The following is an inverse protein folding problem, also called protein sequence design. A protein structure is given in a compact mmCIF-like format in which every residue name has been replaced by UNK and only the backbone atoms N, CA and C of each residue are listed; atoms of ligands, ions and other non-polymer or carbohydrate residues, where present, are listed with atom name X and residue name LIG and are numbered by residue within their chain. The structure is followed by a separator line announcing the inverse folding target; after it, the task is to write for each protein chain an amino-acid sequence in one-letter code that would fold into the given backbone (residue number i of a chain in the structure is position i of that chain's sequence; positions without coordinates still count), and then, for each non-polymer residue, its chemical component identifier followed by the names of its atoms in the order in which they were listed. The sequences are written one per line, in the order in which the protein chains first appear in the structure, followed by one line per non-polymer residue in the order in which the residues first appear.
data_IF_280414180946
#
_entry.id   IF_280414180946
#
_cell.length_a   1.000
_cell.length_b   1.000
_cell.length_c   1.000
_cell.angle_alpha   90.00
_cell.angle_beta   90.00
_cell.angle_gamma   90.00
#
_symmetry.space_group_name_H-M   'P 1'
#
loop_
_entity.id
_entity.type
_entity.pdbx_description
1 polymer ?
#
# COMPACT_ATOMS: atom_id res chain seq x y z
N UNK A 1 -6.56 16.35 12.22
CA UNK A 1 -6.92 17.19 12.08
C UNK A 1 -5.81 17.92 11.45
N UNK A 2 -5.75 18.06 10.06
CA UNK A 2 -4.79 19.09 9.20
C UNK A 2 -5.18 20.31 9.36
N UNK A 3 -4.67 21.52 10.00
CA UNK A 3 -5.32 22.79 9.92
C UNK A 3 -4.77 23.49 8.32
N UNK A 4 -5.91 23.27 7.59
CA UNK A 4 -5.70 24.20 6.37
C UNK A 4 -5.29 25.50 6.73
N UNK A 5 -3.89 26.01 6.17
CA UNK A 5 -3.52 27.79 6.86
C UNK A 5 -4.51 28.04 6.42
N UNK A 6 -4.95 29.26 7.11
CA UNK A 6 -5.74 30.03 7.18
C UNK A 6 -5.89 31.08 6.18
N UNK A 7 -4.93 31.03 4.70
CA UNK A 7 -4.98 31.87 3.75
C UNK A 7 -4.62 31.00 2.66
N UNK A 8 -5.08 30.18 2.25
CA UNK A 8 -4.83 28.92 0.96
C UNK A 8 -5.79 29.84 -0.06
N UNK A 9 -6.76 30.29 0.07
CA UNK A 9 -7.21 31.43 -0.75
C UNK A 9 -6.83 32.51 -1.64
N UNK A 10 -5.99 32.87 -0.28
CA UNK A 10 -5.39 34.23 -0.03
C UNK A 10 -4.04 33.62 -0.89
N UNK A 11 -3.15 34.19 -2.31
CA UNK A 11 -1.77 34.47 -2.78
C UNK A 11 -0.60 34.95 -1.50
N UNK A 12 -0.29 34.00 -0.77
CA UNK A 12 0.68 34.25 0.25
C UNK A 12 2.14 34.94 -0.51
N UNK A 13 2.79 35.66 -0.20
CA UNK A 13 4.03 36.61 -1.20
C UNK A 13 4.95 36.09 0.33
N UNK A 14 6.00 35.17 0.23
CA UNK A 14 6.98 34.97 1.52
C UNK A 14 8.01 36.23 0.70
N UNK A 15 8.17 37.30 1.83
CA UNK A 15 9.46 38.23 1.57
C UNK A 15 10.38 37.68 2.44
N UNK A 16 11.12 36.47 2.13
CA UNK A 16 12.56 36.09 2.64
C UNK A 16 13.58 36.32 1.94
N UNK A 17 14.27 37.37 1.90
CA UNK A 17 15.49 37.71 1.18
C UNK A 17 16.57 38.14 2.41
N UNK A 18 17.77 37.36 2.19
CA UNK A 18 18.56 38.33 2.73
C UNK A 18 19.30 38.99 2.03
N UNK A 19 19.14 40.20 2.25
CA UNK A 19 19.37 41.55 1.80
C UNK A 19 20.59 41.91 2.68
N UNK A 20 21.60 41.59 1.53
CA UNK A 20 23.03 41.68 1.79
C UNK A 20 23.03 43.30 1.66
N UNK A 21 23.68 43.78 2.76
CA UNK A 21 24.25 45.29 2.68
C UNK A 21 25.00 46.00 1.42
N UNK A 22 24.14 46.68 0.62
CA UNK A 22 24.69 47.73 -0.41
C UNK A 22 24.28 47.50 -1.85
N UNK A 23 23.49 45.98 -1.98
CA UNK A 23 22.78 46.34 -3.70
C UNK A 23 21.71 45.27 -3.51
N UNK A 24 20.83 45.01 -2.84
CA UNK A 24 20.18 44.04 -2.55
C UNK A 24 19.07 44.13 -3.02
N UNK A 25 18.27 43.70 -4.46
CA UNK A 25 17.55 43.24 -4.88
C UNK A 25 16.77 41.98 -4.34
N UNK A 26 15.80 42.74 -3.24
CA UNK A 26 14.74 41.49 -2.12
C UNK A 26 14.24 40.97 -3.42
N UNK A 27 14.33 39.66 -3.88
CA UNK A 27 13.92 39.25 -4.90
C UNK A 27 12.45 38.44 -3.67
N UNK A 28 11.21 39.34 -4.54
CA UNK A 28 10.33 38.49 -3.21
C UNK A 28 10.08 36.73 -4.02
N UNK A 29 10.12 36.04 -3.09
CA UNK A 29 9.86 34.89 -3.08
C UNK A 29 8.37 34.72 -2.76
N UNK A 30 7.66 34.01 -4.05
CA UNK A 30 6.45 34.02 -4.44
C UNK A 30 6.28 32.31 -3.11
N UNK A 31 5.11 32.30 -2.29
CA UNK A 31 4.66 31.54 -1.49
C UNK A 31 4.44 30.27 -2.44
N UNK A 32 3.77 29.39 -1.63
CA UNK A 32 3.31 28.17 -2.34
C UNK A 32 2.42 27.96 -3.27
N UNK A 33 1.45 28.63 -4.29
CA UNK A 33 0.80 28.22 -4.56
C UNK A 33 -0.41 29.68 -5.51
N UNK A 34 -0.56 29.66 -6.36
CA UNK A 34 -1.41 30.68 -6.86
C UNK A 34 -2.65 31.08 -6.52
N UNK A 35 -3.11 31.79 -5.93
CA UNK A 35 -4.63 32.28 -5.71
C UNK A 35 -5.76 31.36 -6.20
N UNK A 36 -6.24 31.22 -5.25
CA UNK A 36 -7.88 30.40 -5.91
C UNK A 36 -9.14 30.44 -5.10
N UNK A 37 -9.76 31.37 -5.77
CA UNK A 37 -10.86 32.51 -4.80
C UNK A 37 -12.19 31.16 -4.92
N UNK A 38 -12.09 30.38 -5.81
CA UNK A 38 -13.31 29.21 -5.97
C UNK A 38 -13.09 28.25 -4.90
N UNK A 39 -11.62 28.21 -4.13
CA UNK A 39 -11.56 27.17 -3.15
C UNK A 39 -12.41 27.52 -2.36
N UNK A 40 -13.35 25.85 -1.43
CA UNK A 40 -14.24 25.42 -0.53
C UNK A 40 -13.45 24.90 0.48
N UNK A 41 -13.96 24.89 1.48
CA UNK A 41 -13.71 24.10 2.76
C UNK A 41 -14.23 22.09 2.06
N UNK A 42 -13.66 21.25 2.55
CA UNK A 42 -14.23 20.15 2.75
C UNK A 42 -15.69 19.79 3.15
N UNK A 43 -16.53 18.99 2.73
CA UNK A 43 -17.37 18.61 3.06
C UNK A 43 -17.36 17.33 3.70
N UNK A 44 -17.79 16.73 4.54
CA UNK A 44 -17.75 15.06 4.39
C UNK A 44 -19.42 15.07 5.25
N UNK A 45 -20.13 13.94 4.78
CA UNK A 45 -21.48 13.76 5.09
C UNK A 45 -20.95 12.10 5.79
N UNK A 46 -21.59 12.24 6.90
CA UNK A 46 -21.33 10.74 7.84
C UNK A 46 -22.77 10.34 8.53
N UNK A 47 -22.87 9.59 8.15
CA UNK A 47 -24.44 8.32 8.40
C UNK A 47 -24.24 7.16 9.02
N UNK A 48 -24.35 7.39 10.66
CA UNK A 48 -24.22 6.01 11.41
C UNK A 48 -25.15 5.83 11.84
N UNK A 49 -25.78 4.20 11.45
CA UNK A 49 -26.38 3.34 11.65
C UNK A 49 -26.78 2.12 12.67
N UNK A 50 -26.76 1.99 13.78
CA UNK A 50 -26.12 1.61 15.16
C UNK A 50 -27.56 1.07 15.84
N UNK A 51 -27.58 -0.13 15.73
CA UNK A 51 -28.92 -0.92 16.63
C UNK A 51 -27.58 -1.69 17.50
N UNK A 52 -27.68 -1.93 18.89
CA UNK A 52 -26.90 -2.50 19.37
C UNK A 52 -25.41 -3.36 18.86
N UNK A 53 -25.77 -3.62 17.50
CA UNK A 53 -24.74 -4.54 16.19
C UNK A 53 -24.37 -2.77 15.59
N UNK A 54 -23.27 -2.24 15.89
CA UNK A 54 -22.59 -1.72 14.50
C UNK A 54 -22.44 -2.15 13.42
N UNK A 55 -23.21 -1.92 12.59
CA UNK A 55 -23.69 -2.44 11.34
C UNK A 55 -23.46 -1.80 10.10
N UNK A 56 -23.24 -0.44 10.15
CA UNK A 56 -23.19 0.36 8.91
C UNK A 56 -22.83 1.78 9.11
N UNK A 57 -21.85 1.89 8.45
CA UNK A 57 -20.66 3.13 8.73
C UNK A 57 -20.80 3.69 6.80
N UNK A 58 -21.33 4.91 6.72
CA UNK A 58 -21.29 5.48 5.57
C UNK A 58 -20.33 6.81 5.68
N UNK A 59 -19.13 7.29 5.00
CA UNK A 59 -18.73 8.54 4.56
C UNK A 59 -18.49 9.17 3.30
N UNK A 60 -18.85 9.96 3.28
CA UNK A 60 -18.63 10.72 1.84
C UNK A 60 -18.08 12.07 1.71
N UNK A 61 -16.82 12.20 1.60
CA UNK A 61 -16.48 13.44 1.65
C UNK A 61 -16.12 14.04 0.01
N UNK A 62 -16.60 15.04 -0.14
CA UNK A 62 -17.14 15.76 -1.34
C UNK A 62 -15.60 17.19 -1.27
N UNK A 63 -15.20 17.48 -2.44
CA UNK A 63 -14.05 18.78 -2.54
C UNK A 63 -12.98 18.30 -1.79
N UNK A 64 -12.24 17.28 -1.81
CA UNK A 64 -11.35 16.72 -1.20
C UNK A 64 -10.22 18.11 -1.62
N UNK A 65 -9.08 18.59 -1.08
CA UNK A 65 -8.34 19.79 -1.19
C UNK A 65 -6.88 19.07 -1.94
N UNK A 66 -6.44 19.18 -2.90
CA UNK A 66 -4.87 19.28 -3.36
C UNK A 66 -4.04 20.06 -4.37
N UNK A 67 -3.16 19.69 -3.86
CA UNK A 67 -2.33 20.99 -5.01
C UNK A 67 -2.07 19.98 -6.36
N UNK A 68 -3.10 20.62 -7.44
CA UNK A 68 -2.94 20.61 -8.28
C UNK A 68 -1.50 21.13 -9.51
N UNK A 69 -0.99 20.67 -10.06
CA UNK A 69 0.42 21.26 -10.71
C UNK A 69 -0.06 21.86 -11.81
N UNK A 70 0.21 23.11 -12.21
CA UNK A 70 -0.09 23.74 -13.59
C UNK A 70 0.76 24.17 -14.50
N UNK A 71 0.43 23.05 -15.51
CA UNK A 71 1.78 23.23 -17.00
C UNK A 71 1.74 24.13 -17.42
N UNK A 72 1.32 25.36 -17.43
CA UNK A 72 1.49 26.64 -18.00
C UNK A 72 1.59 27.80 -17.27
N UNK A 73 1.40 27.46 -15.83
CA UNK A 73 1.37 28.89 -15.07
C UNK A 73 2.65 29.26 -14.66
N UNK A 74 3.90 28.62 -14.65
CA UNK A 74 4.81 29.11 -14.25
C UNK A 74 5.85 30.01 -14.94
N UNK A 75 5.62 29.67 -16.02
CA UNK A 75 5.45 31.13 -17.36
C UNK A 75 5.58 32.70 -17.34
N UNK A 76 3.94 32.50 -17.02
CA UNK A 76 3.30 33.79 -17.37
C UNK A 76 3.06 34.45 -15.53
N UNK A 77 2.77 33.32 -14.55
CA UNK A 77 2.61 33.75 -13.13
C UNK A 77 3.87 33.39 -12.18
N UNK A 78 4.76 32.98 -12.41
CA UNK A 78 5.88 32.38 -11.43
C UNK A 78 5.17 30.94 -10.66
N UNK A 79 4.46 30.85 -10.42
CA UNK A 79 3.71 29.82 -9.55
C UNK A 79 3.43 28.50 -10.47
N UNK A 80 4.07 27.07 -9.74
CA UNK A 80 3.36 25.76 -10.62
C UNK A 80 2.62 24.53 -10.14
N UNK A 81 1.98 25.58 -8.74
CA UNK A 81 0.95 24.59 -8.04
C UNK A 81 -0.50 25.78 -7.71
N UNK A 82 -0.99 24.98 -7.51
CA UNK A 82 -2.26 25.59 -7.08
C UNK A 82 -3.17 24.94 -6.47
N UNK A 83 -3.86 25.33 -5.03
CA UNK A 83 -4.77 24.68 -4.62
C UNK A 83 -6.30 24.38 -4.85
N UNK A 84 -6.98 23.44 -5.09
CA UNK A 84 -8.29 22.70 -5.91
C UNK A 84 -8.96 21.90 -5.15
N UNK A 85 -10.12 22.09 -4.95
CA UNK A 85 -11.13 20.79 -4.30
C UNK A 85 -11.06 19.42 -6.06
N UNK A 86 -10.59 18.65 -5.65
CA UNK A 86 -9.57 17.80 -6.81
C UNK A 86 -10.83 16.67 -7.08
N UNK A 87 -11.16 16.00 -5.90
CA UNK A 87 -11.80 15.02 -5.84
C UNK A 87 -13.45 14.70 -4.61
N UNK A 88 -13.89 13.59 -4.79
CA UNK A 88 -14.58 12.82 -4.01
C UNK A 88 -14.92 11.63 -3.98
N UNK A 89 -14.40 10.98 -2.57
CA UNK A 89 -14.39 9.89 -2.11
C UNK A 89 -15.26 9.25 -1.31
N UNK A 90 -15.34 8.05 -1.29
CA UNK A 90 -16.71 7.28 -0.39
C UNK A 90 -16.10 6.18 0.53
N UNK A 91 -16.26 5.91 1.29
CA UNK A 91 -16.32 5.14 2.70
C UNK A 91 -17.14 4.11 3.08
N UNK A 92 -17.04 3.35 3.13
CA UNK A 92 -18.93 2.42 3.40
C UNK A 92 -17.95 0.95 4.11
N UNK A 93 -18.52 0.83 5.75
CA UNK A 93 -17.94 0.29 6.67
C UNK A 93 -19.41 -1.00 6.48
N UNK A 94 -18.89 -2.18 7.24
CA UNK A 94 -19.67 -3.38 7.93
C UNK A 94 -18.80 -3.34 8.86
N UNK A 95 -19.11 -3.38 9.97
CA UNK A 95 -18.86 -3.75 11.59
C UNK A 95 -19.54 -4.77 12.09
N UNK A 96 -18.76 -6.34 12.89
CA UNK A 96 -19.52 -7.48 13.14
C UNK A 96 -18.72 -7.76 14.61
N UNK A 97 -19.30 -7.87 15.86
CA UNK A 97 -18.61 -7.86 16.63
C UNK A 97 -19.49 -9.45 17.79
N UNK A 98 -19.23 -10.52 17.76
CA UNK A 98 -19.83 -11.32 18.38
C UNK A 98 -19.05 -12.42 19.68
N UNK A 99 -19.84 -12.23 20.61
CA UNK A 99 -19.34 -13.15 21.94
C UNK A 99 -20.10 -14.13 22.65
N UNK A 100 -19.48 -15.32 22.75
CA UNK A 100 -20.45 -16.51 23.34
C UNK A 100 -19.52 -17.08 24.09
N UNK A 101 -20.42 -17.46 24.98
CA UNK A 101 -19.61 -18.11 26.25
C UNK A 101 -20.29 -19.53 25.94
N UNK A 102 -18.96 -20.51 25.97
CA UNK A 102 -19.41 -21.91 25.15
C UNK A 102 -19.79 -22.79 26.58
N UNK A 103 -18.83 -22.03 27.44
CA UNK A 103 -19.30 -23.22 28.84
C UNK A 103 -18.99 -21.58 30.11
N UNK A 104 -20.02 -21.74 30.61
CA UNK A 104 -19.57 -21.22 31.94
C UNK A 104 -20.03 -21.82 33.57
N UNK A 105 -18.85 -22.60 33.93
CA UNK A 105 -19.02 -23.85 35.21
C UNK A 105 -18.33 -23.03 35.91
N UNK A 106 -18.58 -23.78 37.50
CA UNK A 106 -17.18 -23.28 38.39
C UNK A 106 -16.19 -23.84 38.24
N UNK A 107 -15.87 -24.83 37.32
CA UNK A 107 -14.28 -25.29 37.07
C UNK A 107 -13.98 -25.54 35.43
N UNK A 108 -14.98 -24.53 34.68
CA UNK A 108 -14.84 -24.41 33.16
C UNK A 108 -15.38 -23.19 32.74
N UNK A 109 -14.68 -22.45 32.86
CA UNK A 109 -14.89 -21.17 31.64
C UNK A 109 -14.76 -21.19 30.23
N UNK A 110 -15.17 -21.08 29.39
CA UNK A 110 -14.47 -20.91 27.64
C UNK A 110 -15.55 -19.79 26.88
N UNK A 111 -15.52 -18.58 26.97
CA UNK A 111 -15.48 -17.75 25.94
C UNK A 111 -14.87 -17.31 24.64
N UNK A 112 -15.39 -17.18 23.50
CA UNK A 112 -15.43 -16.62 22.59
C UNK A 112 -15.61 -15.50 22.01
N UNK A 113 -14.67 -14.23 21.30
CA UNK A 113 -15.46 -13.29 20.76
C UNK A 113 -14.74 -13.05 19.64
N UNK A 114 -15.51 -12.41 18.89
CA UNK A 114 -14.89 -12.45 16.96
C UNK A 114 -15.55 -10.91 16.83
N UNK A 115 -14.58 -10.48 16.07
CA UNK A 115 -14.82 -9.23 15.84
C UNK A 115 -14.45 -8.84 14.51
N UNK A 116 -15.38 -8.82 13.30
CA UNK A 116 -14.70 -8.48 12.29
C UNK A 116 -15.28 -7.12 11.25
N UNK A 117 -14.52 -6.47 10.41
CA UNK A 117 -15.10 -5.63 9.65
C UNK A 117 -14.52 -5.46 8.48
N UNK A 118 -15.16 -5.02 7.76
CA UNK A 118 -15.39 -4.89 6.17
C UNK A 118 -15.82 -3.53 5.45
N UNK A 119 -14.10 -2.91 5.19
CA UNK A 119 -14.69 -1.54 4.92
C UNK A 119 -14.71 -1.70 2.64
N UNK A 120 -15.25 -0.41 2.26
CA UNK A 120 -15.12 0.15 0.69
C UNK A 120 -14.47 0.81 0.68
N UNK A 121 -13.21 1.07 0.19
CA UNK A 121 -13.41 2.77 0.22
C UNK A 121 -13.36 3.25 -2.28
N UNK A 122 -13.50 4.11 -2.17
CA UNK A 122 -14.04 4.27 -3.02
C UNK A 122 -13.76 5.84 -4.11
N UNK A 123 -12.84 6.12 -4.93
CA UNK A 123 -12.63 7.55 -5.85
C UNK A 123 -14.04 7.53 -6.59
N UNK A 124 -14.51 8.94 -6.11
CA UNK A 124 -16.10 8.91 -6.91
C UNK A 124 -16.29 9.73 -7.41
N UNK A 125 -15.27 11.03 -7.98
CA UNK A 125 -15.25 12.08 -8.78
C UNK A 125 -13.71 12.75 -9.07
N UNK A 126 -12.96 13.13 -10.31
CA UNK A 126 -12.02 13.68 -10.17
C UNK A 126 -12.68 15.34 -10.46
N UNK A 127 -11.99 16.74 -10.61
CA UNK A 127 -12.53 17.21 -10.82
C UNK A 127 -12.28 17.65 -12.43
N UNK A 128 -11.60 16.76 -13.32
CA UNK A 128 -11.97 17.21 -14.75
C UNK A 128 -12.71 15.66 -15.19
N UNK A 129 -13.53 14.97 -14.18
CA UNK A 129 -14.13 13.63 -14.87
C UNK A 129 -13.47 12.97 -15.19
N UNK A 130 -12.27 13.08 -15.35
CA UNK A 130 -11.83 11.86 -16.00
C UNK A 130 -10.60 11.30 -14.61
N UNK A 131 -9.98 10.16 -14.71
CA UNK A 131 -9.09 9.45 -14.37
C UNK A 131 -7.69 10.47 -13.72
N UNK A 132 -7.48 10.34 -12.31
CA UNK A 132 -5.93 11.35 -11.94
C UNK A 132 -4.94 10.64 -12.24
N UNK A 133 -4.03 10.95 -13.53
CA UNK A 133 -2.46 10.56 -13.73
C UNK A 133 -2.46 8.81 -13.79
N UNK A 134 -3.33 8.03 -14.03
CA UNK A 134 -3.10 6.72 -14.04
C UNK A 134 -3.37 6.04 -13.01
N UNK A 135 -2.77 7.13 -11.66
CA UNK A 135 -2.47 6.35 -10.30
C UNK A 135 -3.99 5.97 -9.44
N UNK A 136 -5.35 7.13 -9.80
CA UNK A 136 -6.71 6.98 -9.59
C UNK A 136 -8.11 6.88 -10.24
N UNK A 137 -8.11 5.89 -10.30
CA UNK A 137 -9.25 5.06 -10.99
C UNK A 137 -10.70 5.62 -10.39
N UNK A 138 -11.58 6.33 -11.22
CA UNK A 138 -12.63 6.76 -11.14
C UNK A 138 -13.83 5.25 -10.54
N UNK A 139 -14.17 5.06 -9.48
CA UNK A 139 -15.06 3.68 -9.11
C UNK A 139 -14.40 2.54 -8.38
N UNK A 140 -12.76 2.86 -8.55
CA UNK A 140 -11.48 1.94 -7.59
C UNK A 140 -11.37 2.80 -6.19
N UNK A 141 -10.83 2.07 -5.45
CA UNK A 141 -10.14 2.60 -4.54
C UNK A 141 -9.11 3.44 -4.28
N UNK A 142 -9.27 4.92 -3.55
CA UNK A 142 -7.96 5.45 -3.51
C UNK A 142 -6.77 4.93 -3.01
N UNK A 143 -6.85 3.55 -2.27
CA UNK A 143 -5.77 3.20 -1.76
C UNK A 143 -5.14 1.76 -3.08
N UNK A 144 -5.39 2.03 -4.41
CA UNK A 144 -4.96 1.10 -5.11
C UNK A 144 -3.47 0.64 -5.62
N UNK A 145 -3.65 -0.61 -5.49
CA UNK A 145 -2.18 -0.43 -6.14
C UNK A 145 -2.35 -1.03 -7.47
N UNK A 146 -1.54 -0.57 -7.84
CA UNK A 146 -1.10 0.34 -9.48
C UNK A 146 0.45 -0.72 -10.00
N UNK A 147 0.72 -1.19 -11.56
CA UNK A 147 1.64 -2.16 -11.56
C UNK A 147 1.31 -2.16 -13.90
N UNK A 148 2.51 -1.77 -14.13
CA UNK A 148 2.60 -2.20 -15.52
C UNK A 148 2.10 -3.45 -15.98
N UNK A 149 1.04 -3.35 -17.03
CA UNK A 149 0.61 -4.87 -17.07
C UNK A 149 1.97 -5.70 -18.14
N UNK A 150 1.91 -6.96 -18.01
CA UNK A 150 2.80 -7.77 -18.96
C UNK A 150 2.07 -8.86 -19.25
N UNK A 151 2.69 -9.01 -20.84
CA UNK A 151 2.06 -10.16 -21.52
C UNK A 151 3.03 -11.04 -21.53
N UNK A 152 3.49 -11.90 -20.53
CA UNK A 152 5.10 -12.47 -20.54
C UNK A 152 6.29 -12.42 -20.83
N UNK A 153 7.19 -12.76 -21.30
CA UNK A 153 8.42 -12.20 -22.08
C UNK A 153 8.44 -11.96 -23.57
N UNK A 154 9.60 -11.24 -23.88
CA UNK A 154 10.25 -11.50 -25.18
C UNK A 154 10.70 -12.76 -25.44
N UNK A 155 10.59 -13.66 -26.10
CA UNK A 155 10.72 -14.78 -26.96
C UNK A 155 11.91 -14.45 -27.97
N UNK A 156 12.08 -13.38 -28.84
CA UNK A 156 12.47 -13.83 -29.88
C UNK A 156 12.55 -11.90 -30.37
N UNK A 157 13.68 -11.79 -31.11
CA UNK A 157 14.31 -10.29 -31.42
C UNK A 157 12.77 -9.06 -31.77
N UNK A 158 12.26 -10.23 -32.93
CA UNK A 158 11.25 -9.88 -33.97
C UNK A 158 9.99 -9.19 -32.83
N UNK A 159 9.59 -9.87 -31.33
CA UNK A 159 8.68 -9.56 -30.59
C UNK A 159 8.83 -8.35 -30.03
N UNK A 160 9.83 -7.66 -30.30
CA UNK A 160 10.12 -6.30 -29.35
C UNK A 160 9.35 -5.76 -30.36
N UNK A 161 8.26 -4.97 -29.33
CA UNK A 161 7.28 -3.92 -30.03
C UNK A 161 8.30 -2.77 -30.65
N UNK A 162 7.64 -2.27 -31.66
CA UNK A 162 7.98 -1.47 -32.56
C UNK A 162 7.07 -0.21 -32.85
N UNK A 163 7.61 0.99 -33.03
CA UNK A 163 6.73 1.64 -33.11
C UNK A 163 7.77 2.55 -34.68
N UNK A 164 6.41 3.23 -35.04
CA UNK A 164 6.87 4.50 -36.01
C UNK A 164 6.50 5.50 -35.14
N UNK A 165 7.33 6.34 -35.89
CA UNK A 165 7.13 7.88 -34.93
C UNK A 165 6.56 8.49 -35.71
N UNK A 166 6.22 9.92 -35.68
CA UNK A 166 5.36 10.67 -36.63
C UNK A 166 5.51 11.38 -37.53
N UNK A 167 7.16 11.16 -37.87
CA UNK A 167 7.80 11.03 -39.46
C UNK A 167 8.18 9.68 -40.31
N UNK A 168 7.57 8.61 -39.64
CA UNK A 168 7.60 7.33 -40.18
C UNK A 168 8.66 6.72 -39.69
N UNK A 169 9.31 6.93 -39.15
CA UNK A 169 10.76 6.32 -38.71
C UNK A 169 10.56 4.88 -37.69
N UNK A 170 10.86 4.23 -37.81
CA UNK A 170 10.70 3.12 -37.49
C UNK A 170 11.68 3.21 -35.77
N UNK A 171 10.70 3.26 -34.52
CA UNK A 171 11.63 3.04 -33.28
C UNK A 171 11.06 1.99 -32.65
N UNK A 172 12.14 1.74 -32.01
CA UNK A 172 11.65 0.23 -30.67
C UNK A 172 10.66 1.47 -29.73
N UNK A 173 9.95 0.54 -28.68
CA UNK A 173 9.26 1.20 -27.41
C UNK A 173 10.31 1.86 -26.67
N UNK A 174 10.45 2.92 -26.67
CA UNK A 174 11.03 3.60 -25.56
C UNK A 174 9.95 3.74 -24.22
N UNK A 175 10.64 3.99 -23.38
CA UNK A 175 10.66 4.42 -22.00
C UNK A 175 10.74 5.69 -21.75
N UNK A 176 10.09 6.71 -20.85
CA UNK A 176 10.54 7.94 -20.52
C UNK A 176 11.22 7.97 -19.03
N UNK A 177 11.59 6.30 -18.88
CA UNK A 177 12.20 6.86 -17.40
C UNK A 177 13.86 6.61 -17.62
N UNK A 178 14.60 7.02 -18.74
CA UNK A 178 15.72 7.11 -18.61
C UNK A 178 16.07 6.79 -19.77
N UNK A 179 17.81 6.63 -20.41
CA UNK A 179 17.68 6.00 -21.48
C UNK A 179 17.19 5.13 -22.41
N UNK A 180 16.89 5.30 -24.15
CA UNK A 180 16.62 4.54 -24.67
C UNK A 180 17.04 3.15 -24.63
N UNK A 181 16.80 2.18 -23.40
CA UNK A 181 17.01 1.00 -23.63
C UNK A 181 16.19 0.11 -24.49
N UNK A 182 16.63 -0.56 -25.30
CA UNK A 182 15.69 -1.94 -26.29
C UNK A 182 15.42 -3.29 -25.51
N UNK A 183 14.62 -3.12 -25.10
CA UNK A 183 14.09 -4.33 -24.91
C UNK A 183 14.59 -5.78 -25.59
N UNK A 184 14.86 -6.83 -25.15
CA UNK A 184 16.21 -7.67 -25.16
C UNK A 184 15.24 -8.85 -24.96
N UNK A 185 15.71 -10.19 -25.83
CA UNK A 185 15.03 -11.66 -25.25
C UNK A 185 15.23 -12.06 -24.52
N UNK A 186 14.13 -12.42 -23.27
CA UNK A 186 13.79 -12.60 -21.74
C UNK A 186 13.40 -11.44 -21.15
N UNK A 187 13.09 -10.50 -21.46
CA UNK A 187 12.89 -9.25 -20.67
C UNK A 187 11.33 -8.71 -20.53
N UNK A 188 10.21 -8.76 -19.72
CA UNK A 188 8.91 -8.57 -20.06
C UNK A 188 8.82 -8.25 -21.20
N UNK A 189 7.24 -8.21 -21.44
CA UNK A 189 6.89 -8.06 -22.38
C UNK A 189 5.70 -7.37 -21.96
N UNK A 190 6.01 -5.57 -22.21
CA UNK A 190 5.15 -4.69 -21.83
C UNK A 190 3.70 -4.35 -22.47
N UNK A 191 3.23 -4.42 -22.15
CA UNK A 191 1.45 -3.86 -22.77
C UNK A 191 1.53 -2.50 -22.88
N UNK A 192 1.55 -1.94 -24.14
CA UNK A 192 1.14 -0.16 -24.09
C UNK A 192 -0.68 -0.36 -24.16
N UNK A 193 -0.97 0.53 -23.15
CA UNK A 193 -2.46 0.34 -22.50
C UNK A 193 -3.20 1.38 -23.10
N UNK A 194 -2.61 2.39 -23.39
CA UNK A 194 -3.55 3.62 -24.24
C UNK A 194 -3.06 3.89 -25.57
N UNK A 195 -1.80 3.04 -26.19
CA UNK A 195 -1.75 2.83 -27.44
C UNK A 195 -1.07 4.15 -28.05
N UNK A 196 -0.57 4.19 -27.10
CA UNK A 196 0.12 6.10 -27.73
C UNK A 196 1.89 5.44 -28.09
N UNK A 197 2.11 4.00 -28.09
CA UNK A 197 3.53 3.87 -28.82
C UNK A 197 4.75 4.17 -27.81
N UNK A 198 4.38 4.31 -25.91
CA UNK A 198 5.24 4.42 -25.21
C UNK A 198 4.94 3.73 -23.84
N UNK A 199 5.90 3.20 -22.89
CA UNK A 199 5.63 2.98 -21.92
C UNK A 199 5.94 3.76 -20.81
N UNK A 200 4.84 4.27 -20.15
CA UNK A 200 5.27 4.84 -18.73
C UNK A 200 4.26 5.01 -17.74
N UNK A 201 5.13 4.74 -16.49
CA UNK A 201 4.65 4.73 -15.56
C UNK A 201 3.14 5.23 -15.17
N UNK A 202 2.61 6.34 -15.72
CA UNK A 202 1.68 6.79 -15.26
C UNK A 202 0.00 6.16 -16.64
N UNK A 203 0.79 5.64 -17.64
CA UNK A 203 -0.56 5.55 -19.17
C UNK A 203 -0.51 4.20 -19.01
N UNK A 204 0.37 3.61 -18.59
CA UNK A 204 0.06 1.90 -19.04
C UNK A 204 0.51 1.30 -17.61
N UNK A 205 0.30 1.57 -16.40
CA UNK A 205 -0.32 0.99 -15.00
C UNK A 205 -1.38 0.51 -15.42
N UNK A 206 -1.98 -0.37 -14.87
CA UNK A 206 -3.48 -0.89 -14.64
C UNK A 206 -3.22 -0.98 -13.22
N UNK A 207 -5.07 -1.04 -12.43
CA UNK A 207 -5.37 -0.96 -11.24
C UNK A 207 -5.27 -2.62 -10.91
N UNK A 208 -4.58 -3.23 -10.18
CA UNK A 208 -3.83 -4.74 -9.64
C UNK A 208 -5.02 -4.78 -8.49
N UNK A 209 -5.64 -4.07 -7.68
CA UNK A 209 -6.32 -4.01 -6.43
C UNK A 209 -5.91 -3.07 -5.50
N UNK A 210 -6.55 -3.41 -4.16
CA UNK A 210 -6.67 -2.43 -3.29
C UNK A 210 -5.54 -2.78 -1.99
N UNK A 211 -4.67 -1.61 -1.87
CA UNK A 211 -3.45 -1.96 -0.57
C UNK A 211 -4.56 -1.82 0.98
N UNK A 212 -5.46 -1.36 0.75
CA UNK A 212 -6.72 -2.07 2.20
C UNK A 212 -7.34 -3.60 2.18
N UNK A 213 -7.34 -4.44 3.12
CA UNK A 213 -7.89 -5.54 3.23
C UNK A 213 -9.41 -5.13 2.94
N UNK A 214 -9.66 -6.51 2.41
CA UNK A 214 -11.32 -6.35 2.43
C UNK A 214 -12.12 -6.56 4.01
N UNK A 215 -11.29 -7.35 4.37
CA UNK A 215 -11.91 -8.16 5.93
C UNK A 215 -10.64 -7.87 6.37
N UNK A 216 -10.81 -7.17 7.94
CA UNK A 216 -10.22 -7.63 9.12
C UNK A 216 -10.63 -7.86 10.26
N UNK A 217 -9.84 -8.09 11.14
CA UNK A 217 -10.18 -8.79 12.60
C UNK A 217 -9.90 -9.45 13.31
N UNK A 218 -10.70 -10.26 14.78
CA UNK A 218 -9.70 -10.22 15.38
C UNK A 218 -10.62 -11.63 16.02
N UNK A 219 -10.21 -12.59 16.56
CA UNK A 219 -10.65 -13.56 17.52
C UNK A 219 -10.10 -14.10 18.79
N UNK A 220 -10.45 -13.45 19.53
CA UNK A 220 -10.29 -13.57 21.14
C UNK A 220 -10.88 -14.63 21.96
N UNK A 221 -9.61 -15.96 22.49
CA UNK A 221 -10.15 -16.85 23.15
C UNK A 221 -9.79 -16.95 24.63
N UNK A 222 -10.88 -16.96 25.64
CA UNK A 222 -10.41 -16.57 26.75
C UNK A 222 -11.04 -18.45 27.44
N UNK A 223 -10.26 -18.80 27.82
CA UNK A 223 -10.25 -20.42 28.33
C UNK A 223 -9.80 -20.61 29.79
N UNK A 224 -10.91 -21.22 30.75
CA UNK A 224 -10.27 -21.37 31.99
C UNK A 224 -10.78 -22.95 32.73
N UNK A 225 -9.85 -23.20 33.01
CA UNK A 225 -10.02 -24.67 33.27
C UNK A 225 -9.26 -25.38 34.77
N UNK A 226 -10.35 -25.19 35.51
CA UNK A 226 -9.77 -25.27 37.14
C UNK A 226 -8.72 -24.28 37.45
N UNK A 227 -7.23 -24.38 37.82
CA UNK A 227 -6.64 -23.25 37.92
C UNK A 227 -5.90 -23.22 36.47
N UNK A 228 -5.92 -23.78 35.15
CA UNK A 228 -5.31 -23.35 34.08
C UNK A 228 -6.29 -22.16 33.59
N UNK A 229 -5.37 -21.27 33.19
CA UNK A 229 -5.74 -20.15 32.26
C UNK A 229 -5.33 -20.09 31.18
N UNK A 230 -6.21 -19.97 29.55
CA UNK A 230 -5.32 -19.59 28.09
C UNK A 230 -6.17 -18.88 27.95
N UNK A 231 -5.58 -17.38 27.81
CA UNK A 231 -6.03 -16.17 26.39
C UNK A 231 -5.06 -16.37 25.35
N UNK A 232 -5.67 -16.46 24.25
CA UNK A 232 -5.38 -16.44 22.81
C UNK A 232 -5.77 -15.69 22.14
N UNK A 233 -4.95 -14.73 21.40
CA UNK A 233 -5.45 -13.23 20.70
C UNK A 233 -5.07 -13.93 18.97
N UNK A 234 -5.92 -14.33 17.99
CA UNK A 234 -5.71 -14.07 16.65
C UNK A 234 -6.32 -12.92 16.33
N UNK A 235 -5.08 -12.11 14.86
CA UNK A 235 -5.91 -11.35 14.52
C UNK A 235 -5.50 -12.00 13.35
N UNK A 236 -6.11 -11.02 11.80
CA UNK A 236 -6.36 -11.54 10.59
C UNK A 236 -6.57 -10.43 9.58
N UNK A 237 -6.37 -10.68 8.37
CA UNK A 237 -6.89 -9.41 7.13
C UNK A 237 -7.16 -10.11 5.88
N UNK A 238 -7.88 -10.27 5.42
CA UNK A 238 -7.88 -10.41 3.67
C UNK A 238 -8.63 -9.81 2.21
N UNK A 239 -8.06 -10.72 1.60
CA UNK A 239 -8.37 -10.12 0.46
C UNK A 239 -7.36 -8.14 0.10
N UNK A 240 -6.31 -8.30 0.85
CA UNK A 240 -5.55 -7.14 0.54
C UNK A 240 -4.87 -7.31 -1.07
N UNK A 241 -4.23 -6.14 -1.55
CA UNK A 241 -3.40 -6.43 -2.57
C UNK A 241 -2.01 -5.91 -2.26
N UNK A 242 -1.11 -6.64 -2.62
CA UNK A 242 0.67 -5.85 -2.21
C UNK A 242 1.61 -6.44 -3.08
N UNK A 243 2.26 -5.02 -3.51
CA UNK A 243 3.18 -5.28 -4.38
C UNK A 243 4.79 -5.40 -3.90
N UNK A 244 5.00 -6.48 -4.09
CA UNK A 244 6.20 -7.80 -3.47
C UNK A 244 7.59 -7.08 -3.77
N UNK A 245 8.10 -5.67 -3.67
CA UNK A 245 9.11 -4.65 -4.08
C UNK A 245 10.18 -5.74 -3.33
N UNK A 246 10.40 -5.94 -2.23
CA UNK A 246 11.56 -7.00 -1.66
C UNK A 246 11.91 -8.29 -2.28
N UNK A 247 10.79 -8.93 -3.25
CA UNK A 247 11.18 -10.22 -4.23
C UNK A 247 11.64 -9.35 -5.07
N UNK A 248 11.34 -7.87 -5.76
CA UNK A 248 11.92 -7.82 -6.88
C UNK A 248 13.77 -7.41 -6.46
N UNK A 249 13.41 -6.53 -5.56
CA UNK A 249 14.85 -5.88 -4.93
C UNK A 249 16.18 -6.94 -4.81
N UNK A 250 15.62 -7.72 -4.35
CA UNK A 250 16.43 -9.59 -4.09
C UNK A 250 17.07 -10.26 -4.59
N UNK A 251 15.65 -10.13 -5.98
CA UNK A 251 16.48 -11.28 -7.43
C UNK A 251 16.88 -10.05 -8.76
N UNK A 252 16.70 -9.08 -8.68
CA UNK A 252 17.66 -7.98 -9.69
C UNK A 252 18.72 -7.93 -9.49
N UNK A 253 19.65 -8.86 -8.60
CA UNK A 253 20.67 -8.15 -9.04
C UNK A 253 21.35 -7.01 -8.60
N UNK A 254 20.88 -5.88 -8.82
CA UNK A 254 20.97 -4.91 -8.41
C UNK A 254 20.96 -3.96 -7.02
N UNK A 255 21.10 -4.59 -6.04
CA UNK A 255 20.97 -3.88 -4.65
C UNK A 255 22.67 -3.22 -4.48
N UNK A 256 23.60 -3.81 -5.44
CA UNK A 256 24.83 -3.90 -4.41
C UNK A 256 25.44 -2.55 -3.88
N UNK A 257 25.16 -0.98 -4.59
CA UNK A 257 25.30 0.40 -4.24
C UNK A 257 24.66 0.53 -3.01
N UNK A 258 23.08 0.34 -3.24
CA UNK A 258 22.17 1.37 -2.46
C UNK A 258 21.62 0.20 -1.43
N UNK A 259 21.41 -0.81 -1.73
CA UNK A 259 20.74 -2.04 -0.56
C UNK A 259 21.43 -3.04 -0.31
N UNK A 260 22.04 -3.31 0.77
CA UNK A 260 22.73 -4.23 1.49
C UNK A 260 21.94 -5.65 0.55
N UNK A 261 22.40 -6.61 0.15
CA UNK A 261 21.65 -8.13 -0.56
C UNK A 261 21.31 -8.77 0.31
N UNK A 262 19.88 -8.79 -0.13
CA UNK A 262 19.14 -9.92 1.16
C UNK A 262 19.59 -11.17 0.35
N UNK A 263 20.23 -11.81 1.03
CA UNK A 263 20.59 -13.14 0.38
C UNK A 263 19.09 -14.38 0.07
N UNK A 264 18.49 -14.24 -0.99
CA UNK A 264 17.61 -15.23 -1.33
C UNK A 264 17.97 -16.36 -2.01
N UNK A 265 17.58 -17.50 -1.22
CA UNK A 265 18.04 -18.85 -2.06
C UNK A 265 17.38 -18.85 -4.13
N UNK A 266 18.55 -18.62 -4.40
CA UNK A 266 18.19 -18.62 -5.96
C UNK A 266 17.88 -20.11 -6.09
N UNK A 267 17.87 -21.06 -5.90
CA UNK A 267 18.00 -22.41 -6.16
C UNK A 267 15.93 -22.98 -6.37
N UNK A 268 15.25 -21.96 -5.78
CA UNK A 268 13.57 -21.83 -5.43
C UNK A 268 13.27 -20.80 -6.54
N UNK A 269 14.12 -20.28 -7.51
CA UNK A 269 13.82 -18.85 -8.39
C UNK A 269 13.99 -19.61 -9.53
N UNK A 270 13.18 -19.28 -10.67
CA UNK A 270 13.30 -19.71 -12.40
C UNK A 270 13.96 -18.31 -12.22
N UNK A 271 14.80 -18.33 -13.84
CA UNK A 271 15.08 -16.74 -14.51
C UNK A 271 15.01 -17.42 -16.18
N UNK A 272 14.28 -16.49 -17.03
CA UNK A 272 14.71 -16.91 -18.20
C UNK A 272 15.79 -17.18 -18.68
N UNK A 273 15.82 -18.44 -20.03
CA UNK A 273 16.84 -18.61 -20.07
C UNK A 273 16.96 -18.69 -21.71
N UNK A 274 15.77 -19.17 -22.33
CA UNK A 274 15.17 -19.55 -23.91
C UNK A 274 14.08 -19.61 -23.81
N UNK A 275 13.71 -18.92 -25.78
CA UNK A 275 12.54 -19.11 -25.70
C UNK A 275 11.66 -20.16 -24.95
N UNK A 276 10.24 -20.06 -25.08
CA UNK A 276 9.30 -20.43 -24.45
C UNK A 276 9.13 -21.08 -23.19
N UNK A 277 10.12 -20.52 -22.34
CA UNK A 277 9.95 -20.23 -20.87
C UNK A 277 8.89 -19.60 -20.31
N UNK A 278 8.64 -20.14 -18.97
CA UNK A 278 7.47 -19.40 -18.10
C UNK A 278 8.30 -19.27 -17.03
N UNK A 279 9.69 -18.23 -16.66
CA UNK A 279 9.66 -18.62 -15.13
C UNK A 279 9.07 -17.44 -14.13
N UNK A 280 9.67 -17.56 -13.24
CA UNK A 280 9.37 -16.60 -12.11
C UNK A 280 9.93 -14.89 -12.58
N UNK A 281 10.76 -14.72 -13.00
CA UNK A 281 11.62 -13.24 -13.75
C UNK A 281 12.05 -13.61 -15.27
N UNK A 282 12.69 -12.39 -15.29
CA UNK A 282 12.90 -12.01 -16.52
C UNK A 282 14.41 -12.57 -16.48
N UNK A 283 15.11 -12.41 -17.80
CA UNK A 283 16.96 -13.20 -18.08
C UNK A 283 17.34 -12.20 -16.84
N UNK A 284 17.99 -12.87 -15.73
CA UNK A 284 19.39 -12.70 -15.38
C UNK A 284 20.32 -11.42 -15.85
N UNK A 285 20.46 -10.51 -16.11
CA UNK A 285 21.22 -9.73 -16.51
C UNK A 285 22.05 -8.71 -15.76
N UNK A 286 23.55 -8.60 -15.99
CA UNK A 286 23.97 -7.60 -14.84
C UNK A 286 23.87 -6.11 -15.80
N UNK A 287 22.84 -5.59 -15.83
CA UNK A 287 23.00 -4.04 -16.78
C UNK A 287 21.89 -3.09 -15.63
N UNK A 288 21.99 -1.82 -15.53
CA UNK A 288 21.62 -0.71 -15.15
C UNK A 288 20.09 -0.98 -15.76
N UNK A 289 19.71 -1.12 -17.03
CA UNK A 289 18.42 -0.80 -17.85
C UNK A 289 17.73 -2.23 -17.29
N UNK A 290 18.07 -3.14 -17.05
CA UNK A 290 17.19 -3.90 -16.75
C UNK A 290 16.61 -4.19 -15.37
N UNK A 291 17.60 -3.70 -14.35
CA UNK A 291 16.76 -3.22 -13.21
C UNK A 291 16.03 -2.12 -13.61
N UNK A 292 15.51 -1.14 -13.98
CA UNK A 292 14.65 -0.04 -14.02
C UNK A 292 13.40 -0.86 -14.95
N UNK A 293 13.72 -1.84 -16.22
CA UNK A 293 12.66 -2.44 -16.24
C UNK A 293 12.45 -4.06 -15.93
N UNK A 294 13.58 -4.65 -15.06
CA UNK A 294 13.53 -5.86 -14.75
C UNK A 294 12.19 -5.88 -13.64
N UNK A 295 11.09 -5.28 -13.41
CA UNK A 295 9.96 -5.33 -12.87
C UNK A 295 10.02 -4.84 -11.25
N UNK A 296 9.98 -3.59 -11.07
CA UNK A 296 9.99 -3.44 -9.56
C UNK A 296 8.53 -3.16 -9.79
N UNK A 297 7.44 -2.60 -10.40
CA UNK A 297 6.26 -2.30 -10.63
C UNK A 297 5.33 -2.85 -11.63
N UNK A 298 5.45 -4.45 -11.56
CA UNK A 298 5.01 -5.22 -13.27
C UNK A 298 3.88 -5.95 -11.92
N UNK A 299 2.52 -6.27 -12.66
CA UNK A 299 1.78 -6.76 -12.47
C UNK A 299 1.64 -8.42 -11.75
N UNK A 300 2.79 -9.02 -12.15
CA UNK A 300 3.42 -10.24 -11.61
C UNK A 300 3.98 -9.94 -10.34
N UNK A 301 4.18 -9.08 -10.08
CA UNK A 301 4.42 -8.73 -8.49
C UNK A 301 3.92 -8.45 -7.24
N UNK A 302 2.89 -8.11 -7.82
CA UNK A 302 1.38 -7.91 -7.50
C UNK A 302 0.34 -8.88 -6.47
N UNK A 303 0.58 -9.39 -5.15
CA UNK A 303 -0.25 -10.92 -4.78
C UNK A 303 -1.35 -10.58 -3.86
N UNK A 304 -1.71 -11.07 -4.14
CA UNK A 304 -3.35 -11.49 -2.95
C UNK A 304 -2.94 -11.76 -1.88
N UNK A 305 -2.53 -11.35 -0.97
CA UNK A 305 -1.88 -11.41 0.48
C UNK A 305 -3.68 -12.04 1.35
N UNK A 306 -3.35 -12.43 2.18
CA UNK A 306 -4.16 -13.05 3.15
C UNK A 306 -3.47 -13.77 4.18
N UNK A 307 -3.79 -13.64 5.48
CA UNK A 307 -2.90 -13.88 7.03
C UNK A 307 -3.51 -14.02 8.26
N UNK A 308 -3.46 -14.96 8.65
CA UNK A 308 -3.78 -14.80 10.02
C UNK A 308 -2.18 -14.81 11.16
N UNK A 309 -2.26 -14.05 12.21
CA UNK A 309 -1.35 -13.63 13.06
C UNK A 309 -1.86 -14.37 14.48
N UNK A 310 -1.37 -15.03 15.11
CA UNK A 310 -1.58 -15.54 16.43
C UNK A 310 -0.64 -14.07 17.17
N UNK A 311 -1.19 -13.32 17.47
CA UNK A 311 -0.90 -11.90 18.21
C UNK A 311 -0.41 -12.00 19.67
N UNK A 312 -1.06 -12.60 20.42
CA UNK A 312 -1.08 -13.17 21.71
C UNK A 312 -1.28 -14.50 22.57
N UNK A 313 -0.69 -15.15 22.87
CA UNK A 313 -0.91 -16.69 23.57
C UNK A 313 -0.34 -16.12 25.34
N UNK A 314 -1.29 -16.66 25.99
CA UNK A 314 -1.21 -16.32 27.16
C UNK A 314 -1.64 -17.62 28.30
N UNK A 315 -0.35 -18.44 28.99
CA UNK A 315 -1.18 -19.18 29.34
C UNK A 315 -0.56 -19.42 31.04
N UNK A 316 -1.63 -19.65 31.67
CA UNK A 316 -1.17 -19.52 33.12
C UNK A 316 -1.53 -20.67 34.20
N UNK A 317 -1.15 -20.75 35.60
CA UNK A 317 -1.45 -21.52 36.44
C UNK A 317 -1.50 -21.06 37.46
N UNK A 318 -2.79 -20.92 38.60
CA UNK A 318 -3.12 -20.40 39.76
C UNK A 318 -2.69 -21.87 40.58
N UNK A 319 -1.86 -21.52 41.67
CA UNK A 319 -1.38 -23.02 42.43
C UNK A 319 -2.50 -22.92 43.47
N UNK A 320 -3.21 -23.82 44.29
CA UNK A 320 -4.36 -24.42 45.07
C UNK A 320 -4.06 -23.56 46.45
N UNK A 321 -5.06 -22.72 46.20
CA UNK A 321 -5.14 -22.18 47.99
C UNK A 321 -4.82 -22.99 49.20
N UNK A 322 -4.90 -24.39 49.48
CA UNK A 322 -4.50 -24.84 50.47
C UNK A 322 -2.73 -25.47 50.55
N UNK A 323 -2.59 -25.16 49.17
CA UNK A 323 -0.82 -25.17 49.52
C UNK A 323 -0.17 -23.76 49.55
N UNK A 324 -0.66 -22.61 49.26
CA UNK A 324 -0.33 -21.35 49.72
C UNK A 324 -0.25 -21.32 51.56
N UNK A 325 -1.56 -21.28 52.04
CA UNK A 325 -1.81 -21.00 52.93
C UNK A 325 -0.73 -21.79 53.68
N UNK A 326 -0.18 -22.95 53.46
CA UNK A 326 0.81 -23.68 54.29
C UNK A 326 1.98 -22.94 54.26
N UNK A 327 2.20 -21.98 53.22
CA UNK A 327 3.55 -21.46 52.96
C UNK A 327 3.26 -19.95 53.41
N UNK A 328 2.11 -19.58 53.72
CA UNK A 328 1.85 -18.14 54.52
C UNK A 328 1.63 -17.15 53.29
N UNK A 329 1.10 -17.67 52.19
CA UNK A 329 0.94 -16.65 51.26
C UNK A 329 -0.88 -17.10 50.88
N UNK A 330 -0.78 -15.58 50.27
CA UNK A 330 -2.46 -15.49 49.56
C UNK A 330 -2.67 -16.21 48.71
N UNK A 331 -2.39 -16.00 47.67
CA UNK A 331 -2.15 -16.14 46.18
C UNK A 331 -0.87 -16.15 45.33
N UNK A 332 -1.02 -17.08 44.83
CA UNK A 332 0.59 -17.46 43.64
C UNK A 332 0.03 -17.88 42.09
N UNK A 333 0.11 -17.39 41.11
CA UNK A 333 0.30 -17.67 39.86
C UNK A 333 1.04 -17.40 39.36
N UNK A 334 1.78 -18.48 38.25
CA UNK A 334 2.69 -18.68 37.82
C UNK A 334 2.43 -18.62 35.62
N UNK A 335 2.83 -17.51 35.08
CA UNK A 335 2.74 -17.36 33.68
C UNK A 335 3.30 -17.32 32.67
N UNK A 336 3.19 -18.15 31.54
CA UNK A 336 4.07 -17.40 30.68
C UNK A 336 3.36 -17.06 29.52
N UNK A 337 3.98 -15.78 28.83
CA UNK A 337 3.50 -14.95 27.74
C UNK A 337 4.15 -14.63 26.65
N UNK A 338 3.81 -14.99 25.24
CA UNK A 338 4.46 -14.33 23.87
C UNK A 338 2.99 -13.69 22.85
N UNK A 339 4.27 -12.99 22.15
CA UNK A 339 3.72 -11.82 21.54
C UNK A 339 4.23 -12.13 20.26
N UNK A 340 3.52 -12.05 18.66
CA UNK A 340 3.90 -12.49 17.62
C UNK A 340 4.27 -13.80 17.21
N UNK A 341 3.33 -14.36 17.87
CA UNK A 341 4.09 -15.86 17.97
C UNK A 341 4.53 -16.55 16.61
N UNK A 342 3.40 -16.50 15.38
CA UNK A 342 3.37 -16.83 14.27
C UNK A 342 2.36 -16.75 13.82
N UNK A 343 2.74 -16.02 12.07
CA UNK A 343 1.81 -15.99 11.07
C UNK A 343 1.93 -17.00 10.19
N UNK A 344 0.64 -16.96 9.61
CA UNK A 344 0.13 -17.65 8.70
C UNK A 344 -0.20 -17.16 7.25
N UNK A 345 0.36 -16.83 6.49
CA UNK A 345 0.25 -16.41 5.22
C UNK A 345 0.49 -17.06 3.65
N UNK A 346 -0.10 -16.22 2.64
CA UNK A 346 -0.05 -16.71 1.34
C UNK A 346 1.21 -15.94 0.53
N UNK A 347 1.52 -14.74 1.34
CA UNK A 347 2.35 -13.76 1.10
C UNK A 347 3.81 -14.15 0.77
N UNK A 348 4.58 -14.24 0.07
CA UNK A 348 5.70 -14.85 -0.47
C UNK A 348 7.01 -13.72 -0.24
N UNK A 349 6.52 -12.47 0.26
CA UNK A 349 7.08 -11.67 1.22
C UNK A 349 7.74 -11.84 2.61
N UNK A 350 8.36 -10.45 3.65
CA UNK A 350 9.03 -10.80 4.67
C UNK A 350 7.63 -10.63 5.81
N UNK A 351 7.03 -9.88 5.50
CA UNK A 351 5.65 -9.43 6.64
C UNK A 351 4.52 -8.96 5.98
N UNK A 352 3.48 -9.84 5.60
CA UNK A 352 2.25 -9.35 5.35
C UNK A 352 1.57 -7.80 5.94
N UNK A 353 1.77 -7.73 7.18
CA UNK A 353 0.91 -6.92 8.13
C UNK A 353 1.45 -5.55 7.70
N UNK A 354 2.82 -5.10 7.16
CA UNK A 354 3.20 -3.88 6.94
C UNK A 354 3.43 -3.54 5.77
N UNK A 355 2.91 -2.56 5.47
CA UNK A 355 2.84 -1.94 3.54
C UNK A 355 2.50 -0.90 3.64
N UNK A 356 2.82 0.03 2.65
CA UNK A 356 2.46 1.11 2.52
C UNK A 356 1.15 1.35 1.84
N UNK A 357 0.19 1.39 2.96
CA UNK A 357 -1.48 1.73 1.91
C UNK A 357 -1.41 2.74 1.18
N UNK A 358 -0.64 3.88 0.37
CA UNK A 358 -0.63 4.30 -0.49
C UNK A 358 -0.78 4.05 -1.87
N UNK A 359 0.49 2.72 -1.94
CA UNK A 359 0.52 2.50 -3.02
C UNK A 359 0.51 0.68 -3.23
N UNK A 360 0.50 0.32 -2.04
CA UNK A 360 0.59 -1.34 -1.61
C UNK A 360 2.15 -1.93 -1.58
N UNK A 361 3.09 -1.13 -1.58
CA UNK A 361 4.77 -1.27 -1.91
C UNK A 361 4.73 -1.82 -0.22
N UNK A 362 5.57 -3.74 -0.37
CA UNK A 362 6.25 -3.82 0.83
C UNK A 362 7.29 -3.06 1.38
N UNK A 363 7.36 -3.12 2.87
CA UNK A 363 8.48 -2.21 3.41
C UNK A 363 9.90 -2.84 3.46
N UNK A 364 10.03 -4.03 3.02
CA UNK A 364 10.65 -4.68 3.54
C UNK A 364 10.78 -4.73 4.87
N UNK A 365 10.54 -4.71 6.14
CA UNK A 365 10.37 -4.61 7.43
C UNK A 365 9.88 -5.99 8.17
N UNK A 366 9.86 -6.39 9.33
CA UNK A 366 9.28 -7.00 9.88
C UNK A 366 9.16 -6.56 11.78
N UNK A 367 8.09 -7.17 12.35
CA UNK A 367 7.86 -6.34 13.69
C UNK A 367 9.23 -7.30 14.35
N UNK A 368 9.95 -7.03 15.51
CA UNK A 368 11.44 -7.51 15.94
C UNK A 368 10.16 -8.87 17.10
N UNK A 369 10.95 -10.32 16.77
CA UNK A 369 9.93 -11.03 17.70
C UNK A 369 10.24 -11.02 19.18
#
# INVERSE_FOLDING_TARGET
MHFSQNYLALGIMNVGGTSYLGNGYIEPQWGDGLYNNELSWEETDQYDFGLDLDMFDYRYTDKLLDRVRLPSAGINTGYNMQWRNTAAVSNEGLELMVKYEIFRKPDLYWKISVNAARNWNRFEKSYTGKDLDGVRVIGKSLNGVYALKTDGYVNYQEEVPVYYNQIGIKAPLASEMGSATFYKPGDYKFVDVDGNRKITAFDDEVYCGSALPKITGGIVNEFQWKNFDINLLLSFQLGRHMLNITRTRTLSGFGAAEYPAIVMNLDKVSFWEKPGDTPDFPKWQYDWDTYLWGGRYVDRNVEKVNWLKIKTLSIGYTLPKVWMQKCGLGELRIFASGENLCTFTNYSGIEPEIVDIRNGEDVGASYPL
#
